data_IF_503911875787
#
_entry.id   IF_503911875787
#
_cell.length_a   1.000
_cell.length_b   1.000
_cell.length_c   1.000
_cell.angle_alpha   90.00
_cell.angle_beta   90.00
_cell.angle_gamma   90.00
#
_symmetry.space_group_name_H-M   'P 1'
#
loop_
_entity.id
_entity.type
_entity.pdbx_description
1 polymer ?
#
# COMPACT_ATOMS: atom_id res chain seq x y z
N UNK A 1 -8.80 -12.48 4.32
CA UNK A 1 -8.11 -11.11 4.04
C UNK A 1 -9.14 -10.74 3.50
N UNK A 2 -8.91 -9.49 4.19
CA UNK A 2 -10.00 -8.47 4.11
C UNK A 2 -9.73 -7.55 2.71
N UNK A 3 -11.30 -7.23 2.05
CA UNK A 3 -10.92 -6.49 0.49
C UNK A 3 -10.77 -5.22 1.07
N UNK A 4 -10.16 -4.11 0.64
CA UNK A 4 -10.31 -3.18 0.70
C UNK A 4 -11.21 -2.29 -0.42
N UNK A 5 -12.34 -2.05 -0.50
CA UNK A 5 -13.36 -1.37 -1.30
C UNK A 5 -13.11 0.08 -1.73
N UNK A 6 -12.65 0.45 -2.95
CA UNK A 6 -12.63 1.50 -3.10
C UNK A 6 -11.23 2.22 -3.10
N UNK A 7 -9.99 1.01 -2.48
CA UNK A 7 -8.68 1.03 -2.74
C UNK A 7 -8.23 0.68 -4.14
N UNK A 8 -7.61 2.02 -4.77
CA UNK A 8 -6.97 1.43 -6.65
C UNK A 8 -6.58 0.14 -6.37
N UNK A 9 -6.88 -0.36 -7.27
CA UNK A 9 -6.41 -1.78 -7.99
C UNK A 9 -4.88 -1.57 -8.23
N UNK A 10 -4.00 -0.88 -8.94
CA UNK A 10 -3.02 -0.66 -9.70
C UNK A 10 -3.05 0.52 -10.06
N UNK A 11 -1.59 1.03 -9.96
CA UNK A 11 -1.31 2.45 -10.96
C UNK A 11 -1.87 2.35 -12.45
N UNK A 12 -2.38 3.16 -12.54
CA UNK A 12 -3.26 3.08 -14.04
C UNK A 12 -1.80 3.57 -15.24
N UNK A 13 -2.63 2.91 -16.42
CA UNK A 13 -1.69 2.54 -17.22
C UNK A 13 0.23 1.30 -17.38
N UNK A 14 0.02 1.24 -16.20
CA UNK A 14 0.99 -0.08 -15.90
C UNK A 14 0.49 -1.42 -15.52
N UNK A 15 1.68 -2.13 -14.85
CA UNK A 15 1.27 -3.65 -14.28
C UNK A 15 1.67 -3.62 -13.08
N UNK A 16 1.85 -2.40 -12.60
CA UNK A 16 1.94 -2.55 -11.21
C UNK A 16 0.53 -2.42 -10.20
N UNK A 17 0.27 -3.84 -9.75
CA UNK A 17 -0.89 -3.83 -8.63
C UNK A 17 -0.74 -3.10 -7.42
N UNK A 18 -1.66 -2.74 -6.70
CA UNK A 18 -1.51 -2.91 -5.59
C UNK A 18 -2.98 -3.27 -4.63
N UNK A 19 -3.44 -3.89 -5.24
CA UNK A 19 -4.18 -5.01 -4.51
C UNK A 19 -4.28 -6.46 -4.73
N UNK A 20 -4.36 -7.90 -4.24
CA UNK A 20 -4.06 -9.04 -4.73
C UNK A 20 -6.13 -9.34 -4.90
N UNK A 21 -6.36 -9.82 -5.97
CA UNK A 21 -7.14 -10.70 -5.77
C UNK A 21 -8.15 -11.93 -5.43
N UNK A 22 -6.83 -12.88 -5.06
CA UNK A 22 -6.87 -13.52 -3.93
C UNK A 22 -6.12 -13.97 -2.78
N UNK A 23 -6.76 -14.65 -1.67
CA UNK A 23 -5.63 -15.09 -0.64
C UNK A 23 -4.69 -16.22 -0.83
N UNK A 24 -3.36 -16.53 -0.91
CA UNK A 24 -2.64 -17.39 -1.13
C UNK A 24 -2.85 -18.40 -0.38
N UNK A 25 -3.53 -19.72 -0.45
CA UNK A 25 -4.35 -20.54 0.32
C UNK A 25 -2.72 -21.03 0.46
N UNK A 26 -1.90 -21.65 -0.04
CA UNK A 26 -0.93 -22.98 0.24
C UNK A 26 0.12 -22.39 0.95
N UNK A 27 0.76 -20.81 1.18
CA UNK A 27 2.11 -20.54 1.93
C UNK A 27 1.40 -19.14 2.26
N UNK A 28 0.61 -19.18 2.49
CA UNK A 28 -0.09 -17.74 3.29
C UNK A 28 0.29 -16.66 2.99
N UNK A 29 0.00 -15.44 3.30
CA UNK A 29 0.65 -14.45 2.58
C UNK A 29 1.97 -14.27 2.99
N UNK A 30 2.43 -13.31 2.15
CA UNK A 30 3.59 -13.41 2.03
C UNK A 30 4.39 -12.09 2.87
N UNK A 31 5.48 -12.80 3.48
CA UNK A 31 5.95 -11.82 4.37
C UNK A 31 6.40 -10.48 4.00
N UNK A 32 6.16 -9.59 4.85
CA UNK A 32 6.41 -8.32 4.89
C UNK A 32 7.61 -8.20 5.35
N UNK A 33 8.75 -7.50 4.42
CA UNK A 33 10.31 -7.23 4.82
C UNK A 33 10.61 -5.68 4.38
N UNK A 34 11.41 -5.31 4.80
CA UNK A 34 11.65 -3.75 5.23
C UNK A 34 12.66 -4.07 4.10
N UNK A 35 12.54 -2.83 3.07
CA UNK A 35 13.32 -2.99 1.53
C UNK A 35 13.84 -1.56 2.04
N UNK A 36 15.38 -1.32 1.61
CA UNK A 36 16.76 -0.88 1.52
C UNK A 36 15.97 -0.33 -0.09
N UNK A 37 16.37 1.18 0.16
CA UNK A 37 16.03 1.93 -1.17
C UNK A 37 17.01 3.14 -1.76
N UNK A 38 18.15 2.05 -2.84
CA UNK A 38 19.01 3.13 -3.23
C UNK A 38 19.15 3.96 -4.55
N UNK A 39 19.76 4.73 -4.63
CA UNK A 39 19.46 6.27 -5.44
C UNK A 39 19.43 5.30 -7.10
N UNK A 40 19.67 4.33 -7.28
CA UNK A 40 19.32 3.99 -8.54
C UNK A 40 18.30 3.10 -9.16
N UNK A 41 17.29 3.19 -8.64
CA UNK A 41 16.39 2.50 -8.21
C UNK A 41 15.09 3.58 -9.73
N UNK A 42 14.89 2.41 -10.64
CA UNK A 42 14.50 2.87 -11.75
C UNK A 42 12.75 3.98 -11.57
N UNK A 43 13.28 4.61 -12.15
CA UNK A 43 12.05 5.76 -11.98
C UNK A 43 10.70 5.71 -11.79
N UNK A 44 10.08 4.59 -13.00
CA UNK A 44 8.53 3.97 -12.98
C UNK A 44 8.74 3.28 -11.21
N UNK A 45 9.58 2.29 -10.54
CA UNK A 45 9.26 1.67 -9.84
C UNK A 45 9.13 2.81 -8.70
N UNK A 46 9.94 4.05 -8.32
CA UNK A 46 9.65 5.18 -7.45
C UNK A 46 8.60 5.35 -7.69
N UNK A 47 7.84 6.04 -8.64
CA UNK A 47 6.13 6.04 -8.97
C UNK A 47 5.24 5.33 -9.05
N UNK A 48 5.56 4.48 -8.44
CA UNK A 48 4.80 2.97 -8.36
C UNK A 48 4.79 3.06 -6.74
N UNK A 49 5.91 3.64 -5.95
CA UNK A 49 5.62 3.45 -4.65
C UNK A 49 5.47 4.68 -4.01
N UNK A 50 5.70 6.14 -4.71
CA UNK A 50 4.96 7.40 -3.99
C UNK A 50 3.13 7.21 -4.63
N UNK A 51 2.58 6.74 -5.97
CA UNK A 51 1.08 6.04 -5.80
C UNK A 51 0.69 5.21 -4.92
N UNK A 52 1.37 4.64 -4.51
CA UNK A 52 0.80 3.53 -3.56
C UNK A 52 0.65 4.54 -2.05
N UNK A 53 1.64 5.02 -1.69
CA UNK A 53 1.50 5.85 -0.73
C UNK A 53 0.45 6.68 -0.58
N UNK A 54 -0.14 7.63 -1.29
CA UNK A 54 -1.09 8.06 -1.58
C UNK A 54 -2.23 7.63 -2.06
N UNK A 55 -2.66 6.68 -2.45
CA UNK A 55 -3.99 5.46 -2.22
C UNK A 55 -3.94 5.15 -0.86
N UNK A 56 -2.66 4.63 0.06
CA UNK A 56 -3.15 4.32 1.31
C UNK A 56 -3.22 5.46 2.38
N UNK A 57 -2.39 6.97 2.20
CA UNK A 57 -2.88 7.86 2.58
C UNK A 57 -4.20 8.51 2.32
N UNK A 58 -5.06 8.56 1.11
CA UNK A 58 -6.19 8.95 0.67
C UNK A 58 -7.27 8.08 0.89
N UNK A 59 -6.72 6.84 1.80
CA UNK A 59 -7.94 5.50 1.62
C UNK A 59 -7.88 5.05 3.44
N UNK A 60 -6.79 5.35 4.23
CA UNK A 60 -6.78 4.76 5.29
C UNK A 60 -6.53 6.56 6.78
N UNK A 61 -5.69 7.19 6.13
CA UNK A 61 -4.84 8.44 6.45
C UNK A 61 -3.96 8.14 7.97
N UNK A 62 -4.11 8.17 8.91
CA UNK A 62 -3.68 8.18 9.72
C UNK A 62 -3.91 6.89 11.06
N UNK A 63 -5.11 6.46 10.67
CA UNK A 63 -5.72 5.45 11.19
C UNK A 63 -5.26 4.17 10.97
N UNK A 64 -4.84 3.10 11.73
CA UNK A 64 -4.42 1.94 12.06
C UNK A 64 -5.28 0.93 10.65
N UNK A 65 -4.79 0.13 10.05
CA UNK A 65 -5.79 -0.73 8.99
C UNK A 65 -5.23 -2.09 9.08
N UNK A 66 -6.43 -2.84 8.78
CA UNK A 66 -5.49 -4.24 8.32
C UNK A 66 -4.93 -3.98 7.12
N UNK A 67 -3.77 -5.08 7.08
CA UNK A 67 -3.05 -5.38 5.94
C UNK A 67 -4.04 -5.88 4.72
N UNK A 68 -4.97 -6.70 5.28
CA UNK A 68 -6.01 -7.23 3.84
C UNK A 68 -5.35 -7.42 3.00
N UNK A 69 -5.88 -7.37 1.39
CA UNK A 69 -5.63 -7.27 0.02
C UNK A 69 -4.69 -6.55 -0.36
N UNK A 70 -3.85 -5.59 0.12
CA UNK A 70 -2.57 -4.93 -0.08
C UNK A 70 -1.10 -5.67 -0.66
N UNK A 71 -0.97 -5.39 -1.58
CA UNK A 71 -0.23 -5.92 -2.31
C UNK A 71 1.00 -5.93 -1.49
N UNK A 72 1.50 -7.33 -0.94
CA UNK A 72 2.75 -7.33 -0.20
C UNK A 72 4.44 -6.86 -0.80
N UNK A 73 4.43 -7.26 -2.34
CA UNK A 73 5.47 -6.53 -2.73
C UNK A 73 5.93 -4.87 -2.74
N UNK A 74 4.40 -4.31 -3.06
CA UNK A 74 4.36 -2.76 -2.69
C UNK A 74 4.80 -2.53 -1.68
N UNK A 75 3.71 -2.66 -0.62
CA UNK A 75 3.64 -2.63 0.95
C UNK A 75 5.33 -3.00 1.66
N UNK A 76 5.77 -3.45 1.17
CA UNK A 76 7.61 -3.92 1.24
C UNK A 76 8.61 -2.73 1.55
N UNK A 77 8.01 -2.33 0.46
CA UNK A 77 8.77 -1.02 0.03
C UNK A 77 8.66 0.52 0.99
N UNK A 78 7.55 0.62 1.83
CA UNK A 78 6.84 1.45 2.45
C UNK A 78 6.83 1.07 3.61
N UNK A 79 7.41 -0.39 4.29
CA UNK A 79 7.11 -0.79 5.44
C UNK A 79 8.80 -0.92 6.29
N UNK A 80 8.41 -0.48 7.58
CA UNK A 80 9.68 -0.08 8.96
C UNK A 80 9.90 1.41 8.33
N UNK A 81 9.29 2.17 7.42
CA UNK A 81 9.40 3.82 7.33
C UNK A 81 8.09 4.48 7.16
N UNK A 82 7.57 4.63 6.19
CA UNK A 82 6.37 4.90 6.33
C UNK A 82 5.50 4.74 6.75
N UNK A 83 5.39 3.14 6.27
CA UNK A 83 4.36 2.09 7.58
C UNK A 83 4.86 1.51 8.03
N UNK A 84 4.12 1.50 9.60
CA UNK A 84 4.73 0.86 10.57
C UNK A 84 3.75 -0.36 11.11
N UNK A 85 4.24 -1.19 11.80
CA UNK A 85 3.09 -2.04 12.95
C UNK A 85 2.16 -1.05 13.15
N UNK A 86 1.38 -1.49 13.79
CA UNK A 86 0.39 -0.96 14.66
C UNK A 86 -0.36 -2.01 16.09
N UNK A 87 0.09 -2.59 15.89
CA UNK A 87 0.55 -3.93 17.61
C UNK A 87 1.58 -4.65 17.18
N UNK A 88 1.40 -5.06 18.41
CA UNK A 88 2.80 -5.89 19.13
C UNK A 88 2.24 -7.15 20.00
N UNK A 89 2.55 -8.15 19.99
CA UNK A 89 3.16 -8.95 18.39
C UNK A 89 3.01 -8.81 17.45
N UNK A 90 3.67 -8.35 16.38
CA UNK A 90 3.39 -8.00 15.13
C UNK A 90 3.86 -9.00 14.31
N UNK A 91 2.66 -9.81 13.52
CA UNK A 91 2.97 -11.14 12.37
C UNK A 91 3.43 -10.69 10.47
N UNK A 92 4.39 -10.27 10.50
CA UNK A 92 4.23 -9.79 8.93
C UNK A 92 3.95 -10.89 7.82
N UNK A 93 3.42 -11.53 8.14
CA UNK A 93 2.92 -12.81 7.11
C UNK A 93 1.59 -13.34 7.93
N UNK A 94 0.52 -12.65 8.39
CA UNK A 94 -0.66 -12.20 8.61
C UNK A 94 -1.83 -11.60 7.82
N UNK A 95 -2.59 -11.55 7.12
CA UNK A 95 -3.79 -10.55 6.84
C UNK A 95 -4.30 -9.81 6.91
N UNK A 96 -4.43 -10.06 8.60
CA UNK A 96 -5.21 -9.52 9.43
C UNK A 96 -3.91 -8.90 9.70
N UNK A 97 -3.08 -8.77 9.93
CA UNK A 97 -2.02 -7.38 10.96
C UNK A 97 -2.50 -5.92 10.63
N UNK A 98 -2.14 -5.62 12.04
CA UNK A 98 -2.46 -4.51 11.93
C UNK A 98 -0.92 -3.09 11.32
N UNK A 99 -1.56 -2.42 10.56
CA UNK A 99 -0.57 -1.60 10.22
C UNK A 99 -1.14 0.09 10.15
N UNK A 100 -0.19 1.28 10.11
CA UNK A 100 -0.59 2.36 10.36
C UNK A 100 0.48 3.25 9.59
N UNK A 101 0.15 4.16 9.20
CA UNK A 101 1.19 5.35 8.39
C UNK A 101 1.96 6.23 9.47
N UNK A 102 3.23 6.08 9.72
CA UNK A 102 3.96 7.41 10.15
C UNK A 102 3.99 8.70 9.24
N UNK A 103 3.13 9.49 9.54
CA UNK A 103 2.87 10.77 8.73
C UNK A 103 4.23 11.57 8.80
N UNK A 104 4.89 11.59 9.80
CA UNK A 104 6.12 12.63 9.60
C UNK A 104 7.08 11.61 8.56
N UNK A 105 7.46 10.54 8.80
CA UNK A 105 7.87 10.28 7.85
C UNK A 105 7.56 9.62 6.05
N UNK A 106 6.04 10.00 6.28
CA UNK A 106 5.61 9.57 5.09
C UNK A 106 5.39 11.16 3.94
N UNK A 107 5.13 12.11 5.11
CA UNK A 107 5.07 13.59 4.49
C UNK A 107 6.82 13.78 4.35
N UNK A 108 8.20 13.39 4.97
CA UNK A 108 9.27 13.73 4.40
C UNK A 108 9.92 12.89 3.34
N UNK A 109 9.15 11.97 2.62
CA UNK A 109 9.85 10.82 1.97
C UNK A 109 9.11 11.10 0.53
N UNK A 110 7.82 11.23 0.75
CA UNK A 110 6.82 11.64 -0.48
C UNK A 110 6.16 13.00 -0.40
N UNK A 111 6.45 14.22 -0.05
CA UNK A 111 6.49 15.39 -0.33
C UNK A 111 5.09 15.57 -1.06
N UNK A 112 4.84 15.58 -2.36
CA UNK A 112 3.85 15.51 -3.23
C UNK A 112 2.70 14.48 -3.24
N UNK A 113 2.71 13.86 -2.22
CA UNK A 113 1.33 12.93 -1.56
C UNK A 113 0.56 13.68 -0.89
N UNK A 114 1.39 14.74 -0.21
CA UNK A 114 0.76 15.74 1.16
C UNK A 114 0.73 17.37 0.57
N UNK A 115 0.92 17.47 -0.91
CA UNK A 115 0.56 18.60 -0.98
C UNK A 115 -0.83 19.47 -1.34
N UNK A 116 -1.08 20.57 -0.66
CA UNK A 116 -2.77 20.73 -0.82
C UNK A 116 -3.40 20.42 -2.72
N UNK A 117 -2.95 20.18 -3.27
CA UNK A 117 -2.80 20.35 -4.75
C UNK A 117 -2.48 18.59 -5.57
N UNK A 118 -2.28 17.62 -4.54
CA UNK A 118 -2.07 16.22 -4.69
C UNK A 118 -3.17 15.64 -5.54
N UNK A 119 -2.92 15.44 -6.64
CA UNK A 119 -4.19 14.57 -7.42
C UNK A 119 -4.80 14.14 -6.42
N UNK A 120 -5.60 13.88 -7.01
CA UNK A 120 -7.17 12.28 -6.04
C UNK A 120 -6.41 10.77 -7.05
N UNK A 121 -6.39 10.06 -6.33
CA UNK A 121 -5.58 8.74 -6.75
C UNK A 121 -7.42 7.93 -7.12
N UNK A 122 -7.50 8.28 -8.50
CA UNK A 122 -9.43 7.42 -8.73
C UNK A 122 -9.31 6.27 -9.05
N UNK A 123 -9.77 5.47 -8.40
CA UNK A 123 -10.09 4.24 -8.03
C UNK A 123 -10.40 3.68 -9.43
N UNK A 124 -9.57 3.09 -10.74
CA UNK A 124 -10.18 2.89 -11.57
C UNK A 124 -11.25 1.55 -11.57
N UNK A 125 -12.00 1.34 -10.68
CA UNK A 125 -13.15 0.61 -10.41
C UNK A 125 -14.60 0.73 -11.54
N UNK A 126 -14.17 0.48 -13.02
CA UNK A 126 -15.31 -0.02 -13.65
C UNK A 126 -15.76 -1.71 -13.53
N UNK A 127 -16.82 -1.69 -13.16
CA UNK A 127 -17.52 -3.00 -12.80
C UNK A 127 -17.67 -3.77 -11.88
N UNK A 128 -19.07 -3.14 -11.18
CA UNK A 128 -19.58 -4.11 -10.00
C UNK A 128 -20.89 -4.00 -11.24
N UNK A 129 -20.61 -4.32 -12.34
CA UNK A 129 -22.11 -5.28 -12.68
C UNK A 129 -21.52 -6.88 -12.73
N UNK A 130 -22.22 -7.77 -11.85
CA UNK A 130 -23.16 -9.01 -11.83
C UNK A 130 -23.96 -8.93 -10.43
N UNK A 131 -24.89 -8.96 -10.57
CA UNK A 131 -25.96 -9.45 -9.77
C UNK A 131 -25.96 -11.12 -9.35
#
# INVERSE_FOLDING_TARGET
MLKHRGFPGRLTGTDFQFVIRRANKKDGPTKLIARERYKDRKHVDRLADAAFMAALWQHFGEEPFERGNLDAGRLSWLFGREVVAAEDPFNPASYDALLRIDRRRAEAAFPEVFAPDAPLIQSDDWDDEDE
#
